data_IF_233446748196
#
_entry.id   IF_233446748196
#
_cell.length_a   1.000
_cell.length_b   1.000
_cell.length_c   1.000
_cell.angle_alpha   90.00
_cell.angle_beta   90.00
_cell.angle_gamma   90.00
#
_symmetry.space_group_name_H-M   'P 1'
#
loop_
_entity.id
_entity.type
_entity.pdbx_description
1 polymer ?
#
# COMPACT_ATOMS: atom_id res chain seq x y z
N UNK A 1 -17.51 -2.06 -29.78
CA UNK A 1 -17.58 -2.82 -28.36
C UNK A 1 -16.12 -2.30 -28.28
N UNK A 2 -16.14 -0.75 -27.58
CA UNK A 2 -14.68 -0.17 -27.22
C UNK A 2 -13.42 -0.66 -26.60
N UNK A 3 -12.49 -0.26 -27.39
CA UNK A 3 -11.11 -0.20 -26.17
C UNK A 3 -11.57 0.48 -25.29
N UNK A 4 -12.03 0.75 -24.71
CA UNK A 4 -12.48 1.19 -23.27
C UNK A 4 -12.77 0.42 -22.17
N UNK A 5 -13.54 -0.49 -22.94
CA UNK A 5 -13.93 -2.07 -22.15
C UNK A 5 -13.04 -2.86 -21.86
N UNK A 6 -12.15 -3.05 -23.29
CA UNK A 6 -10.79 -3.74 -22.77
C UNK A 6 -9.95 -3.37 -21.76
N UNK A 7 -9.74 -2.08 -21.80
CA UNK A 7 -8.66 -1.50 -20.79
C UNK A 7 -9.43 -1.61 -19.24
N UNK A 8 -10.93 -1.55 -19.32
CA UNK A 8 -11.71 -1.33 -17.66
C UNK A 8 -11.24 -2.70 -17.13
N UNK A 9 -11.58 -3.77 -18.03
CA UNK A 9 -11.42 -5.47 -17.63
C UNK A 9 -10.02 -5.55 -17.05
N UNK A 10 -8.44 -4.59 -17.98
CA UNK A 10 -7.52 -5.06 -17.44
C UNK A 10 -7.28 -4.63 -16.10
N UNK A 11 -7.91 -3.08 -15.88
CA UNK A 11 -8.06 -2.34 -14.76
C UNK A 11 -8.63 -3.45 -13.87
N UNK A 12 -10.07 -3.71 -14.58
CA UNK A 12 -10.58 -4.58 -12.78
C UNK A 12 -9.57 -5.87 -12.47
N UNK A 13 -8.77 -6.78 -13.46
CA UNK A 13 -7.70 -7.94 -13.20
C UNK A 13 -6.52 -7.21 -12.05
N UNK A 14 -5.98 -5.71 -12.62
CA UNK A 14 -5.20 -5.27 -11.83
C UNK A 14 -5.54 -5.17 -9.97
N UNK A 15 -6.88 -4.39 -9.96
CA UNK A 15 -7.49 -3.96 -9.06
C UNK A 15 -8.03 -5.26 -7.75
N UNK A 16 -8.18 -6.47 -8.62
CA UNK A 16 -8.26 -7.79 -7.82
C UNK A 16 -6.59 -8.55 -7.21
N UNK A 17 -6.02 -8.16 -8.27
CA UNK A 17 -4.56 -8.34 -7.43
C UNK A 17 -4.00 -7.44 -6.35
N UNK A 18 -4.58 -5.98 -6.38
CA UNK A 18 -4.21 -5.10 -5.46
C UNK A 18 -4.91 -5.58 -4.22
N UNK A 19 -6.28 -5.97 -4.19
CA UNK A 19 -7.01 -6.06 -2.88
C UNK A 19 -6.58 -7.25 -2.42
N UNK A 20 -6.05 -8.19 -3.12
CA UNK A 20 -5.26 -9.75 -2.33
C UNK A 20 -4.10 -9.34 -2.10
N UNK A 21 -3.16 -8.12 -2.37
CA UNK A 21 -2.07 -7.67 -1.66
C UNK A 21 -2.09 -6.82 0.01
N UNK A 22 -3.20 -5.95 -0.59
CA UNK A 22 -3.59 -5.45 0.31
C UNK A 22 -3.87 -6.11 1.15
N UNK A 23 -5.00 -7.18 1.63
CA UNK A 23 -5.07 -7.76 2.57
C UNK A 23 -4.04 -9.18 3.19
N UNK A 24 -3.16 -9.22 2.12
CA UNK A 24 -2.26 -10.22 2.85
C UNK A 24 -0.95 -8.93 3.67
N UNK A 25 -0.90 -7.80 3.41
CA UNK A 25 0.02 -6.90 3.63
C UNK A 25 -0.54 -6.43 5.43
N UNK A 26 -2.17 -6.26 5.38
CA UNK A 26 -3.17 -5.46 6.46
C UNK A 26 -2.33 -6.90 7.39
N UNK A 27 -2.81 -8.20 7.59
CA UNK A 27 -2.20 -9.46 7.71
C UNK A 27 -0.89 -9.40 8.61
N UNK A 28 0.01 -9.00 8.01
CA UNK A 28 1.15 -8.66 8.29
C UNK A 28 1.27 -7.56 9.14
N UNK A 29 0.81 -6.82 8.94
CA UNK A 29 0.86 -5.39 9.39
C UNK A 29 0.09 -6.01 11.44
N UNK A 30 -0.92 -6.90 10.77
CA UNK A 30 -1.63 -7.04 12.25
C UNK A 30 -0.46 -7.82 13.26
N UNK A 31 0.46 -8.63 12.61
CA UNK A 31 1.71 -9.76 13.42
C UNK A 31 2.74 -8.57 14.19
N UNK A 32 2.77 -7.82 13.71
CA UNK A 32 3.84 -6.67 14.05
C UNK A 32 3.84 -6.67 15.74
N UNK A 33 4.85 -6.52 16.15
CA UNK A 33 4.48 -6.63 18.03
C UNK A 33 4.35 -4.80 18.60
N UNK A 34 4.03 -4.80 19.71
CA UNK A 34 3.47 -3.47 20.26
C UNK A 34 4.85 -2.18 20.45
N UNK A 35 5.47 -2.35 20.33
CA UNK A 35 6.79 -1.04 20.27
C UNK A 35 6.94 -0.38 18.62
N UNK A 36 6.37 -1.05 17.72
CA UNK A 36 6.71 -0.44 16.32
C UNK A 36 5.27 -0.44 15.74
N UNK A 37 4.69 0.62 16.46
CA UNK A 37 3.50 1.70 15.81
C UNK A 37 3.89 2.38 15.00
N UNK A 38 4.75 3.27 14.73
CA UNK A 38 5.57 4.26 13.78
C UNK A 38 6.59 3.85 13.82
N UNK A 39 7.19 3.59 12.74
CA UNK A 39 8.57 3.56 12.39
C UNK A 39 8.84 4.46 11.05
N UNK A 40 8.21 5.90 11.25
CA UNK A 40 8.98 6.62 10.21
C UNK A 40 9.64 6.05 9.21
N UNK A 41 11.02 6.01 9.59
CA UNK A 41 12.18 5.95 9.17
C UNK A 41 12.34 4.66 8.07
N UNK A 42 11.74 3.45 8.39
CA UNK A 42 11.17 2.44 8.00
C UNK A 42 10.18 2.15 6.34
N UNK A 43 9.50 3.33 6.75
CA UNK A 43 8.96 3.68 6.05
C UNK A 43 9.11 4.62 4.90
N UNK A 44 9.93 5.56 5.23
CA UNK A 44 10.28 6.24 4.30
C UNK A 44 11.33 5.64 2.74
N UNK A 45 12.21 4.70 3.99
CA UNK A 45 13.28 3.34 3.74
C UNK A 45 12.84 3.02 2.48
N UNK A 46 11.57 2.30 2.89
CA UNK A 46 10.71 1.64 1.60
C UNK A 46 10.19 2.46 0.61
N UNK A 47 9.91 3.85 0.57
CA UNK A 47 9.29 4.56 -0.42
C UNK A 47 10.43 5.11 -1.56
N UNK A 48 11.93 5.78 -0.96
CA UNK A 48 12.54 5.02 -1.62
C UNK A 48 13.53 4.25 -2.28
N UNK A 49 13.29 2.97 -1.70
CA UNK A 49 13.90 2.23 -2.55
C UNK A 49 13.08 1.91 -3.35
N UNK A 50 12.02 1.82 -3.74
CA UNK A 50 10.78 1.25 -4.71
C UNK A 50 10.78 2.36 -5.42
N UNK A 51 11.11 3.61 -5.45
CA UNK A 51 10.87 5.01 -6.26
C UNK A 51 11.96 4.15 -7.89
N UNK A 52 12.87 3.34 -7.75
CA UNK A 52 13.78 3.06 -8.99
C UNK A 52 12.69 1.76 -9.68
N UNK A 53 11.34 1.44 -8.75
CA UNK A 53 10.51 0.09 -9.80
C UNK A 53 9.64 1.19 -10.38
N UNK A 54 9.24 2.13 -9.84
CA UNK A 54 8.18 3.38 -10.34
C UNK A 54 8.26 4.30 -11.72
N UNK A 55 7.38 4.44 -12.17
CA UNK A 55 7.81 5.11 -13.95
C UNK A 55 7.51 6.14 -13.20
N UNK A 56 8.43 7.46 -13.66
CA UNK A 56 8.86 8.50 -13.56
C UNK A 56 7.73 9.36 -13.39
N UNK A 57 6.71 9.19 -14.36
CA UNK A 57 5.40 9.98 -14.27
C UNK A 57 4.40 9.51 -13.53
N UNK A 58 4.81 8.39 -12.27
CA UNK A 58 3.91 8.01 -11.15
C UNK A 58 4.72 8.11 -9.83
N UNK A 59 5.65 8.78 -9.93
CA UNK A 59 6.29 8.82 -8.40
C UNK A 59 5.36 9.56 -7.48
N UNK A 60 5.03 10.59 -8.04
CA UNK A 60 4.23 11.50 -6.89
C UNK A 60 2.92 10.92 -6.15
N UNK A 61 2.56 9.94 -7.24
CA UNK A 61 1.25 9.45 -7.21
C UNK A 61 1.50 8.27 -5.98
N UNK A 62 2.72 7.33 -6.16
CA UNK A 62 3.07 6.38 -5.54
C UNK A 62 2.94 6.98 -4.26
N UNK A 63 4.43 7.90 -3.61
CA UNK A 63 4.32 8.48 -2.84
C UNK A 63 3.23 8.66 -1.91
N UNK A 64 2.36 8.96 -2.43
CA UNK A 64 0.99 9.87 -1.38
C UNK A 64 0.52 8.53 -1.46
N UNK A 65 -0.24 7.87 -2.44
CA UNK A 65 -0.46 5.76 -2.01
C UNK A 65 -0.07 5.28 -1.09
N UNK A 66 1.41 5.26 -0.97
CA UNK A 66 2.42 4.31 0.22
C UNK A 66 2.18 5.16 1.15
N UNK A 67 2.29 6.75 1.49
CA UNK A 67 2.11 7.22 2.95
C UNK A 67 0.36 7.27 3.24
N UNK A 68 -0.23 7.36 2.33
CA UNK A 68 -1.92 6.72 2.86
C UNK A 68 -2.26 5.30 3.60
N UNK A 69 -1.28 4.09 2.63
CA UNK A 69 -1.46 2.87 2.82
C UNK A 69 -0.64 2.86 4.29
N UNK A 70 0.24 3.54 4.79
CA UNK A 70 1.08 3.46 5.85
C UNK A 70 -0.02 4.02 7.14
N UNK A 71 -0.41 5.38 6.90
CA UNK A 71 -1.61 5.61 7.98
C UNK A 71 -2.41 4.63 8.51
N UNK A 72 -3.42 4.26 7.05
CA UNK A 72 -4.56 3.21 7.14
C UNK A 72 -3.74 1.80 7.89
N UNK A 73 -2.38 1.38 7.98
CA UNK A 73 -1.59 0.26 8.66
C UNK A 73 -1.47 0.44 10.45
N UNK A 74 -1.12 2.11 10.74
CA UNK A 74 -1.00 2.54 11.61
C UNK A 74 -2.61 1.97 12.67
N UNK A 75 -3.43 3.40 11.93
CA UNK A 75 -4.72 3.35 12.50
C UNK A 75 -5.26 1.68 12.71
N UNK A 76 -5.08 0.68 11.81
CA UNK A 76 -5.79 -0.18 11.95
C UNK A 76 -4.92 -1.51 13.14
N UNK A 77 -3.84 -1.13 13.32
CA UNK A 77 -2.84 -1.11 14.26
C UNK A 77 -3.02 -0.96 15.89
N UNK A 78 -3.09 0.22 15.52
CA UNK A 78 -3.39 0.66 16.88
C UNK A 78 -5.04 0.05 17.51
N UNK A 79 -5.91 0.21 16.51
CA UNK A 79 -7.34 -0.04 16.95
C UNK A 79 -7.47 -2.03 17.51
N UNK A 80 -6.45 -3.00 16.75
CA UNK A 80 -6.24 -4.10 17.02
C UNK A 80 -5.41 -4.18 18.54
N UNK A 81 -4.65 -3.08 18.78
CA UNK A 81 -3.73 -3.13 20.24
C UNK A 81 -4.82 -2.98 21.11
N UNK A 82 -5.72 -2.17 21.09
CA UNK A 82 -6.46 -1.36 21.81
C UNK A 82 -5.21 -0.02 22.49
N UNK A 83 -5.07 0.49 21.23
CA UNK A 83 -4.23 1.84 21.70
C UNK A 83 -5.15 3.01 21.06
#
# INVERSE_FOLDING_TARGET
MSELKEIRKEIEIVDEELVKLFNKRMELVSQLNKEKVVDEKREEELIHKNLLLVNEEFVPYYCDFYNNLFSLSRQYQAKKKGL
#
